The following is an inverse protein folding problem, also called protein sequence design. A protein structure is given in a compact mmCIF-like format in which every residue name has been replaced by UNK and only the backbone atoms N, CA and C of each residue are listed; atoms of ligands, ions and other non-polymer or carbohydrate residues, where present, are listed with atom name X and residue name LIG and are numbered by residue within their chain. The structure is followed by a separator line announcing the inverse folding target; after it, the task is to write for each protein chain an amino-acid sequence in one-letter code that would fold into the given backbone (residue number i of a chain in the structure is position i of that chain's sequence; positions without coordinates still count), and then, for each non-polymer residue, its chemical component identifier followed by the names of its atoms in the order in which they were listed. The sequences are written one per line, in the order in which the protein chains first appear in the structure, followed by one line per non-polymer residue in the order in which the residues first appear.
data_IF_535108692277
#
_entry.id   IF_535108692277
#
_cell.length_a   1.000
_cell.length_b   1.000
_cell.length_c   1.000
_cell.angle_alpha   90.00
_cell.angle_beta   90.00
_cell.angle_gamma   90.00
#
_symmetry.space_group_name_H-M   'P 1'
#
loop_
_entity.id
_entity.type
_entity.pdbx_description
1 polymer ?
#
# COMPACT_ATOMS: atom_id res chain seq x y z
N UNK A 1 22.18 -22.20 -24.86
CA UNK A 1 20.50 -23.26 -24.96
C UNK A 1 20.70 -24.34 -23.72
N UNK A 2 21.54 -25.68 -24.25
CA UNK A 2 21.78 -26.95 -23.26
C UNK A 2 22.13 -26.56 -22.29
N UNK A 3 22.68 -25.98 -21.44
CA UNK A 3 22.86 -25.73 -20.13
C UNK A 3 21.90 -24.87 -19.38
N UNK A 4 21.26 -23.96 -20.15
CA UNK A 4 20.02 -23.56 -19.15
C UNK A 4 18.63 -24.64 -19.12
N UNK A 5 18.67 -25.09 -20.30
CA UNK A 5 17.65 -26.56 -20.18
C UNK A 5 17.76 -27.51 -19.02
N UNK A 6 19.21 -28.31 -18.74
CA UNK A 6 19.77 -29.02 -17.80
C UNK A 6 19.35 -27.80 -16.16
N UNK A 7 19.57 -26.82 -16.55
CA UNK A 7 19.70 -26.03 -15.18
C UNK A 7 18.40 -26.04 -14.45
N UNK A 8 16.94 -25.80 -15.45
CA UNK A 8 15.39 -25.70 -14.99
C UNK A 8 14.98 -27.17 -15.01
N UNK A 9 15.48 -28.31 -15.85
CA UNK A 9 15.23 -29.77 -15.15
C UNK A 9 15.70 -29.76 -13.91
N UNK A 10 17.46 -29.22 -13.51
CA UNK A 10 17.41 -29.68 -11.83
C UNK A 10 16.50 -28.81 -10.75
N UNK A 11 15.69 -27.68 -11.18
CA UNK A 11 15.26 -26.73 -10.17
C UNK A 11 14.01 -27.78 -10.28
N UNK A 12 13.00 -27.73 -11.49
CA UNK A 12 12.06 -28.69 -11.34
C UNK A 12 11.96 -30.19 -10.84
N UNK A 13 13.54 -30.43 -10.56
CA UNK A 13 13.76 -31.94 -10.49
C UNK A 13 12.88 -33.00 -11.15
N UNK A 14 12.59 -32.63 -12.33
CA UNK A 14 12.40 -33.12 -13.63
C UNK A 14 12.73 -33.49 -15.15
N UNK A 15 12.74 -34.35 -15.72
CA UNK A 15 13.58 -34.51 -16.86
C UNK A 15 12.68 -34.62 -17.92
N UNK A 16 12.44 -33.85 -19.04
CA UNK A 16 11.90 -34.12 -20.32
C UNK A 16 12.05 -34.77 -21.06
N UNK A 17 11.19 -35.89 -21.81
CA UNK A 17 11.11 -36.54 -22.55
C UNK A 17 11.48 -35.85 -24.08
N UNK A 18 10.61 -34.88 -24.30
CA UNK A 18 11.24 -33.77 -25.13
C UNK A 18 11.27 -32.76 -24.73
N UNK A 19 12.73 -32.42 -25.12
CA UNK A 19 13.85 -31.13 -25.01
C UNK A 19 13.27 -30.08 -25.48
N UNK A 20 12.44 -30.34 -26.53
CA UNK A 20 11.82 -29.17 -27.34
C UNK A 20 10.89 -28.53 -26.94
N UNK A 21 9.60 -29.15 -26.23
CA UNK A 21 9.01 -28.45 -25.35
C UNK A 21 9.30 -27.81 -24.23
N UNK A 22 10.45 -27.62 -23.68
CA UNK A 22 11.33 -26.25 -22.62
C UNK A 22 12.01 -25.73 -23.34
N UNK A 23 12.49 -25.91 -24.41
CA UNK A 23 12.64 -24.83 -25.20
C UNK A 23 12.28 -24.00 -25.85
N UNK A 24 10.91 -24.54 -26.22
CA UNK A 24 9.67 -23.45 -26.86
C UNK A 24 9.69 -22.61 -25.73
N UNK A 25 8.94 -23.29 -24.48
CA UNK A 25 8.68 -22.62 -23.27
C UNK A 25 9.72 -21.61 -22.75
N UNK A 26 10.62 -21.48 -22.78
CA UNK A 26 11.57 -20.35 -22.01
C UNK A 26 12.07 -19.47 -23.66
N UNK A 27 11.55 -19.84 -24.86
CA UNK A 27 12.04 -18.82 -25.87
C UNK A 27 10.26 -17.94 -25.51
N UNK A 28 10.40 -16.45 -25.43
CA UNK A 28 9.09 -15.61 -25.96
C UNK A 28 9.15 -15.38 -27.39
N UNK A 29 7.93 -14.97 -27.96
CA UNK A 29 7.39 -14.32 -28.97
C UNK A 29 8.49 -13.32 -29.33
N UNK A 30 9.32 -12.33 -28.87
CA UNK A 30 9.76 -11.09 -28.98
C UNK A 30 11.30 -11.71 -28.99
N UNK A 31 11.57 -13.13 -28.90
CA UNK A 31 13.25 -13.24 -29.40
C UNK A 31 13.32 -12.95 -31.05
N UNK A 32 13.16 -11.81 -31.38
CA UNK A 32 13.51 -11.33 -32.65
C UNK A 32 14.71 -9.76 -32.29
N UNK A 33 15.68 -9.94 -33.00
CA UNK A 33 17.06 -9.06 -32.74
C UNK A 33 16.79 -7.73 -32.05
N UNK A 34 15.44 -7.07 -31.37
CA UNK A 34 15.33 -6.50 -30.46
C UNK A 34 15.38 -6.65 -28.80
N UNK A 35 16.13 -6.80 -28.50
CA UNK A 35 16.41 -6.45 -26.70
C UNK A 35 15.47 -5.54 -26.44
N UNK A 36 14.33 -6.08 -25.40
CA UNK A 36 13.57 -4.61 -25.01
C UNK A 36 14.50 -4.52 -23.05
N UNK A 37 15.11 -4.00 -23.24
CA UNK A 37 15.86 -3.45 -22.21
C UNK A 37 15.04 -2.73 -20.99
N UNK A 38 13.81 -1.97 -21.37
CA UNK A 38 12.69 -1.64 -20.06
C UNK A 38 12.19 -3.37 -19.68
N UNK A 39 11.81 -4.30 -19.74
CA UNK A 39 11.57 -5.77 -19.47
C UNK A 39 12.59 -6.08 -18.31
N UNK A 40 13.32 -6.40 -18.84
CA UNK A 40 14.87 -7.06 -18.02
C UNK A 40 14.94 -6.25 -17.06
N UNK A 41 15.02 -4.93 -17.06
CA UNK A 41 15.40 -3.55 -16.00
C UNK A 41 13.88 -3.79 -14.76
N UNK A 42 12.84 -4.10 -15.05
CA UNK A 42 11.84 -4.14 -14.41
C UNK A 42 11.91 -5.39 -14.06
N UNK A 43 12.39 -6.65 -14.27
CA UNK A 43 12.47 -7.79 -13.72
C UNK A 43 13.23 -7.70 -12.44
N UNK A 44 14.65 -6.54 -12.86
CA UNK A 44 15.56 -6.93 -12.19
C UNK A 44 15.01 -5.81 -10.94
N UNK A 45 14.38 -4.98 -10.69
CA UNK A 45 13.91 -3.87 -9.85
C UNK A 45 12.82 -4.72 -8.99
N UNK A 46 12.30 -5.41 -9.99
CA UNK A 46 11.27 -6.22 -8.79
C UNK A 46 11.86 -7.71 -8.00
N UNK A 47 13.06 -8.20 -8.50
CA UNK A 47 13.66 -9.14 -7.68
C UNK A 47 14.55 -8.52 -6.33
N UNK A 48 14.89 -7.22 -6.72
CA UNK A 48 15.16 -6.67 -5.55
C UNK A 48 14.39 -6.30 -4.82
N UNK A 49 13.07 -5.56 -4.98
CA UNK A 49 11.90 -5.45 -4.12
C UNK A 49 11.93 -6.74 -3.55
N UNK A 50 11.39 -8.07 -3.87
CA UNK A 50 10.79 -8.95 -3.27
C UNK A 50 12.33 -9.75 -1.92
N UNK A 51 13.31 -9.40 -2.46
CA UNK A 51 14.86 -9.94 -1.19
C UNK A 51 15.16 -8.93 -0.25
N UNK A 52 14.09 -7.23 -0.72
CA UNK A 52 13.72 -7.01 0.61
C UNK A 52 12.77 -6.92 1.75
N UNK A 53 11.99 -7.85 1.05
CA UNK A 53 10.34 -8.15 1.79
C UNK A 53 10.76 -9.18 2.97
N UNK A 54 10.86 -8.71 4.35
CA UNK A 54 11.10 -9.18 5.39
C UNK A 54 10.16 -10.62 5.65
N UNK A 55 8.71 -10.48 5.32
CA UNK A 55 8.02 -11.81 5.68
C UNK A 55 7.20 -11.65 4.35
N UNK A 56 6.57 -13.44 4.09
CA UNK A 56 5.86 -13.61 3.27
C UNK A 56 4.83 -12.57 3.16
N UNK A 57 4.12 -12.19 1.60
CA UNK A 57 2.83 -11.10 1.78
C UNK A 57 1.91 -11.68 0.48
N UNK A 58 0.92 -12.76 1.22
CA UNK A 58 0.12 -13.35 0.19
C UNK A 58 -0.76 -12.66 -0.69
N UNK A 59 -0.66 -10.86 -0.36
CA UNK A 59 -1.75 -10.49 -0.88
C UNK A 59 -0.79 -9.22 -1.77
N UNK A 60 0.17 -9.39 -2.18
CA UNK A 60 1.22 -8.52 -3.14
C UNK A 60 1.95 -7.92 -2.04
N UNK A 61 3.44 -8.34 -2.68
CA UNK A 61 4.44 -7.13 -2.09
C UNK A 61 4.32 -5.83 -2.66
N UNK A 62 5.57 -5.34 -1.99
CA UNK A 62 6.05 -4.18 -2.55
C UNK A 62 6.04 -3.24 -4.07
N UNK A 63 5.60 -4.49 -4.54
CA UNK A 63 5.70 -4.45 -6.30
C UNK A 63 5.06 -5.40 -6.92
N UNK A 64 3.91 -5.23 -7.78
CA UNK A 64 3.61 -5.96 -8.76
C UNK A 64 4.51 -6.86 -9.59
N UNK A 65 4.52 -8.08 -9.76
CA UNK A 65 5.27 -9.19 -10.57
C UNK A 65 5.15 -8.47 -12.00
N UNK A 66 6.13 -8.74 -13.16
CA UNK A 66 6.29 -8.33 -14.28
C UNK A 66 5.28 -9.78 -14.54
N UNK A 67 4.46 -9.58 -15.63
CA UNK A 67 3.73 -9.74 -16.47
C UNK A 67 4.43 -11.45 -16.95
N UNK A 68 5.80 -11.25 -17.23
CA UNK A 68 6.65 -11.97 -18.09
C UNK A 68 7.35 -13.17 -17.14
N UNK A 69 7.12 -12.92 -15.63
CA UNK A 69 7.22 -13.69 -15.58
C UNK A 69 5.93 -14.97 -15.22
N UNK A 70 4.95 -14.53 -14.92
CA UNK A 70 4.15 -15.39 -14.87
C UNK A 70 3.71 -16.29 -16.09
N UNK A 71 3.93 -15.74 -17.06
CA UNK A 71 3.95 -16.24 -18.77
C UNK A 71 5.19 -17.14 -18.75
N UNK A 72 6.17 -16.94 -18.18
CA UNK A 72 7.63 -18.32 -18.57
C UNK A 72 6.89 -19.47 -17.48
N UNK A 73 6.32 -19.06 -16.53
CA UNK A 73 5.73 -20.10 -15.37
C UNK A 73 4.44 -20.97 -15.74
N UNK A 74 3.82 -20.09 -16.74
CA UNK A 74 2.32 -20.68 -17.52
C UNK A 74 2.96 -22.10 -18.52
N UNK A 75 3.68 -21.09 -18.98
CA UNK A 75 4.82 -21.70 -20.74
C UNK A 75 5.53 -23.40 -20.01
N UNK A 76 6.07 -23.03 -18.46
CA UNK A 76 7.21 -24.12 -18.00
C UNK A 76 5.72 -25.20 -17.81
N UNK A 77 4.29 -24.57 -17.19
CA UNK A 77 3.97 -25.76 -16.70
C UNK A 77 2.98 -26.33 -17.90
N UNK A 78 2.74 -25.78 -18.83
CA UNK A 78 2.06 -25.84 -20.04
C UNK A 78 3.24 -27.14 -20.83
N UNK A 79 4.60 -27.14 -20.97
CA UNK A 79 5.62 -27.81 -21.15
C UNK A 79 5.64 -28.93 -20.66
N UNK A 80 5.71 -28.75 -19.02
CA UNK A 80 5.24 -30.46 -18.41
C UNK A 80 4.58 -31.22 -18.49
N UNK A 81 2.60 -30.24 -18.92
CA UNK A 81 1.92 -31.04 -18.50
C UNK A 81 1.19 -31.76 -20.13
N UNK A 82 2.42 -31.48 -21.00
CA UNK A 82 2.25 -31.81 -22.24
C UNK A 82 3.00 -32.97 -22.41
N UNK A 83 4.40 -32.96 -21.60
CA UNK A 83 5.83 -34.26 -21.88
C UNK A 83 4.87 -35.58 -21.15
N UNK A 84 4.04 -35.19 -20.21
CA UNK A 84 3.67 -36.26 -19.20
C UNK A 84 2.45 -36.95 -19.22
N UNK A 85 1.88 -36.48 -20.59
CA UNK A 85 0.31 -36.88 -21.30
C UNK A 85 -0.42 -36.45 -20.49
N UNK A 86 -0.92 -35.06 -20.32
CA UNK A 86 -2.04 -34.22 -19.81
C UNK A 86 -2.09 -34.78 -18.39
N UNK A 87 -1.11 -35.83 -17.54
CA UNK A 87 -1.34 -36.24 -16.18
C UNK A 87 -1.15 -34.79 -14.98
N UNK A 88 -2.53 -34.36 -14.96
CA UNK A 88 -2.45 -33.23 -13.75
C UNK A 88 -1.96 -33.74 -12.14
N UNK A 89 -2.05 -35.11 -11.87
CA UNK A 89 -1.25 -35.48 -10.55
C UNK A 89 0.12 -35.22 -10.63
N UNK A 90 0.48 -36.09 -11.43
CA UNK A 90 1.90 -35.86 -11.98
C UNK A 90 2.64 -34.13 -12.14
N UNK A 91 1.84 -33.41 -12.46
CA UNK A 91 2.30 -32.28 -13.13
C UNK A 91 2.05 -31.29 -11.57
N UNK A 92 1.79 -31.74 -10.82
CA UNK A 92 1.24 -31.25 -9.11
C UNK A 92 2.37 -31.50 -8.86
N UNK A 93 2.81 -32.51 -8.82
CA UNK A 93 3.86 -33.54 -7.35
C UNK A 93 5.34 -32.80 -8.30
N UNK A 94 5.27 -32.47 -9.65
CA UNK A 94 7.07 -31.66 -9.99
C UNK A 94 6.32 -30.20 -9.50
N UNK A 95 5.54 -29.54 -10.09
CA UNK A 95 5.34 -27.90 -9.52
C UNK A 95 5.40 -28.17 -7.93
N UNK A 96 4.85 -28.89 -7.16
CA UNK A 96 5.01 -28.03 -5.64
C UNK A 96 6.04 -27.64 -5.53
N UNK A 97 7.14 -28.30 -5.62
CA UNK A 97 8.32 -27.81 -5.13
C UNK A 97 8.70 -26.28 -5.46
N UNK A 98 8.18 -25.67 -6.66
CA UNK A 98 8.24 -24.43 -6.78
C UNK A 98 7.59 -23.46 -6.56
N UNK A 99 6.13 -23.76 -6.16
CA UNK A 99 5.11 -22.89 -5.62
C UNK A 99 5.10 -23.26 -3.96
N UNK A 100 6.27 -23.61 -3.59
CA UNK A 100 6.14 -23.71 -2.01
C UNK A 100 6.92 -22.31 -1.52
N UNK A 101 6.45 -21.62 -0.02
CA UNK A 101 4.99 -22.13 0.53
C UNK A 101 3.68 -21.77 -0.47
N UNK A 102 3.14 -22.90 -0.47
CA UNK A 102 1.32 -22.31 -1.31
C UNK A 102 1.23 -22.04 -0.35
N UNK A 103 0.00 -20.59 -0.64
CA UNK A 103 -1.35 -19.81 0.15
C UNK A 103 -1.80 -21.06 0.42
N UNK A 104 -1.89 -21.64 1.73
CA UNK A 104 -2.83 -22.35 2.19
C UNK A 104 -3.80 -21.14 2.17
N UNK A 105 -5.27 -22.15 2.63
CA UNK A 105 -6.78 -21.63 2.73
C UNK A 105 -6.31 -20.73 4.92
N UNK A 106 -5.78 -21.61 5.11
CA UNK A 106 -5.31 -21.22 6.68
C UNK A 106 -4.11 -20.41 6.76
N UNK A 107 -3.56 -20.09 5.88
CA UNK A 107 -2.64 -18.92 5.59
C UNK A 107 -3.62 -17.29 5.37
N UNK A 108 -4.64 -18.02 4.46
CA UNK A 108 -5.17 -16.56 3.85
C UNK A 108 -6.20 -15.83 5.21
N UNK A 109 -6.52 -17.09 5.83
CA UNK A 109 -7.55 -16.49 7.29
C UNK A 109 -6.55 -16.23 8.11
N UNK A 110 -5.37 -16.15 8.12
CA UNK A 110 -4.02 -15.23 8.91
C UNK A 110 -3.80 -14.03 8.36
N UNK A 111 -3.70 -14.16 7.03
CA UNK A 111 -3.29 -13.13 6.43
C UNK A 111 -4.50 -12.18 5.39
N UNK A 112 -6.13 -12.01 6.22
CA UNK A 112 -7.31 -11.57 5.49
C UNK A 112 -6.63 -10.54 4.03
N UNK A 113 -7.27 -10.55 3.38
CA UNK A 113 -7.03 -8.88 2.25
C UNK A 113 -7.47 -8.03 2.82
N UNK A 114 -6.44 -6.74 3.20
CA UNK A 114 -6.38 -5.95 4.01
C UNK A 114 -7.70 -4.79 4.30
N UNK A 115 -8.41 -4.76 2.32
CA UNK A 115 -9.57 -3.73 2.44
C UNK A 115 -10.52 -4.65 2.96
N UNK A 116 -10.76 -5.92 2.29
CA UNK A 116 -12.31 -6.56 3.34
C UNK A 116 -11.92 -6.41 4.86
N UNK A 117 -10.97 -6.63 5.25
CA UNK A 117 -10.58 -6.72 6.82
C UNK A 117 -11.01 -5.18 7.12
N UNK A 118 -10.60 -4.41 6.51
CA UNK A 118 -11.42 -2.90 7.39
C UNK A 118 -12.26 -2.65 7.16
N UNK A 119 -12.65 -2.91 5.89
CA UNK A 119 -14.32 -3.09 6.10
C UNK A 119 -15.26 -3.89 6.92
N UNK A 120 -14.94 -5.06 7.22
CA UNK A 120 -15.60 -5.92 8.12
C UNK A 120 -15.35 -5.47 9.52
N UNK A 121 -14.38 -4.85 9.99
CA UNK A 121 -13.63 -4.41 11.41
C UNK A 121 -14.46 -2.91 11.41
N UNK A 122 -14.70 -2.28 10.70
CA UNK A 122 -15.86 -1.16 10.50
C UNK A 122 -16.72 -1.44 10.47
N UNK A 123 -17.33 -2.27 10.10
CA UNK A 123 -19.07 -2.33 9.59
C UNK A 123 -19.55 -3.05 10.98
N UNK A 124 -18.60 -4.18 11.75
CA UNK A 124 -18.90 -4.72 13.28
C UNK A 124 -19.01 -3.49 14.10
N UNK A 125 -18.64 -2.21 14.07
CA UNK A 125 -18.38 -1.00 14.74
C UNK A 125 -19.51 -0.21 14.67
N UNK A 126 -20.33 -0.52 13.66
CA UNK A 126 -21.42 0.16 12.92
C UNK A 126 -20.49 1.40 12.72
N UNK A 127 -19.38 1.58 11.93
CA UNK A 127 -18.85 2.71 10.91
C UNK A 127 -18.73 2.77 9.78
N UNK A 128 -19.07 3.61 8.79
CA UNK A 128 -18.93 4.02 7.30
C UNK A 128 -17.43 3.89 6.89
N UNK A 129 -16.60 2.82 5.76
CA UNK A 129 -15.67 3.61 5.27
C UNK A 129 -15.69 4.02 3.63
N UNK A 130 -14.89 4.82 3.27
CA UNK A 130 -14.56 5.19 2.27
C UNK A 130 -13.49 5.74 2.23
N UNK A 131 -13.00 5.26 0.95
CA UNK A 131 -11.59 5.03 0.01
C UNK A 131 -11.78 5.96 -0.86
N UNK A 132 -10.81 7.38 -1.00
CA UNK A 132 -10.71 8.64 -2.26
C UNK A 132 -9.70 7.98 -2.93
N UNK A 133 -9.50 8.34 -4.19
CA UNK A 133 -8.59 7.95 -5.11
C UNK A 133 -8.56 9.46 -5.63
N UNK A 134 -7.16 9.84 -5.76
CA UNK A 134 -6.67 10.88 -6.55
C UNK A 134 -5.35 11.34 -6.47
N UNK A 135 -4.98 11.93 -7.92
CA UNK A 135 -3.52 11.99 -8.65
C UNK A 135 -3.03 13.17 -8.47
N UNK A 136 -1.55 13.11 -7.41
CA UNK A 136 -0.20 14.46 -7.47
C UNK A 136 0.77 13.84 -8.65
N UNK A 137 0.16 14.40 -9.20
CA UNK A 137 1.77 14.53 -10.53
C UNK A 137 1.07 12.68 -10.79
N UNK A 138 2.71 12.58 -10.89
CA UNK A 138 2.71 11.08 -11.57
C UNK A 138 2.27 10.11 -10.60
N UNK A 139 2.28 10.14 -9.32
CA UNK A 139 1.71 9.17 -8.37
C UNK A 139 0.15 9.73 -8.19
N UNK A 140 -0.24 8.32 -8.47
CA UNK A 140 -1.86 7.66 -7.29
C UNK A 140 -1.59 7.76 -6.08
N UNK A 141 -2.70 8.27 -5.10
CA UNK A 141 -3.28 8.81 -4.06
C UNK A 141 -4.21 7.79 -3.52
N UNK A 142 -4.17 7.22 -2.50
CA UNK A 142 -5.61 7.03 -1.88
C UNK A 142 -5.80 7.29 -0.76
N UNK A 143 -6.63 7.63 0.23
CA UNK A 143 -6.88 7.89 0.85
C UNK A 143 -8.54 7.29 2.14
N UNK A 144 -7.89 6.80 2.80
CA UNK A 144 -8.95 6.28 3.58
C UNK A 144 -9.78 7.11 4.89
N UNK A 145 -10.71 7.07 4.87
CA UNK A 145 -12.17 7.74 5.56
C UNK A 145 -12.39 7.17 6.38
N UNK A 146 -13.05 6.99 8.23
CA UNK A 146 -13.89 5.92 8.35
C UNK A 146 -14.89 7.08 8.82
N UNK A 147 -16.28 6.92 9.00
CA UNK A 147 -17.31 8.11 9.34
C UNK A 147 -17.12 9.51 8.68
N UNK A 148 -15.97 9.95 7.67
CA UNK A 148 -15.65 10.79 7.47
C UNK A 148 -14.81 11.61 7.84
N UNK A 149 -14.05 10.95 8.81
CA UNK A 149 -12.84 10.95 9.41
C UNK A 149 -11.56 10.36 9.00
N UNK A 150 -10.68 11.58 8.55
CA UNK A 150 -9.26 10.70 7.83
C UNK A 150 -8.35 9.69 8.94
N UNK A 151 -8.25 8.88 8.22
CA UNK A 151 -7.54 7.76 8.90
C UNK A 151 -6.24 7.64 8.69
N UNK A 152 -6.35 7.34 7.45
CA UNK A 152 -4.59 6.74 6.68
C UNK A 152 -4.48 7.27 5.10
N UNK A 153 -3.60 7.58 4.90
CA UNK A 153 -3.04 7.75 2.80
C UNK A 153 -1.84 7.07 2.54
N UNK A 154 -2.20 6.61 1.56
CA UNK A 154 -1.01 5.90 0.86
C UNK A 154 -1.00 6.10 -0.88
N UNK A 155 0.56 6.08 -0.93
CA UNK A 155 0.87 6.53 -2.35
C UNK A 155 1.68 5.34 -3.55
N UNK A 156 1.47 5.44 -4.65
CA UNK A 156 2.34 4.58 -5.41
C UNK A 156 2.04 5.39 -6.68
N UNK A 157 3.30 4.86 -7.68
CA UNK A 157 2.58 4.82 -9.12
C UNK A 157 1.60 4.14 -10.27
N UNK A 158 1.23 3.07 -9.07
CA UNK A 158 -0.42 2.66 -9.48
C UNK A 158 -1.17 2.88 -8.24
N UNK A 159 -2.69 2.97 -9.00
CA UNK A 159 -3.91 3.09 -8.34
C UNK A 159 -4.13 1.70 -7.22
N UNK A 160 -3.67 0.58 -7.58
CA UNK A 160 -4.55 -0.56 -6.61
C UNK A 160 -3.34 -0.77 -5.45
N UNK A 161 -1.91 -0.64 -5.88
CA UNK A 161 -0.90 -0.51 -4.79
C UNK A 161 -1.22 0.76 -3.48
N UNK A 162 -1.44 1.98 -4.45
CA UNK A 162 -1.87 2.51 -3.49
C UNK A 162 -3.10 2.77 -2.51
N UNK A 163 -4.13 2.21 -3.25
CA UNK A 163 -5.12 1.75 -1.87
C UNK A 163 -4.53 1.12 -1.05
N UNK A 164 -3.68 -0.51 -1.36
CA UNK A 164 -3.59 -1.37 -0.74
C UNK A 164 -2.62 -0.24 0.65
N UNK A 165 -1.66 0.32 0.04
CA UNK A 165 -1.07 0.84 1.08
C UNK A 165 -1.66 1.63 2.21
N UNK A 166 -2.62 2.75 1.95
CA UNK A 166 -3.46 3.40 2.37
C UNK A 166 -4.30 2.51 3.74
N UNK A 167 -4.64 1.29 2.90
CA UNK A 167 -5.47 0.21 3.86
C UNK A 167 -4.49 -0.30 4.74
N UNK A 168 -3.10 -0.71 4.54
CA UNK A 168 -2.13 -1.44 5.77
C UNK A 168 -2.70 -0.11 6.56
N UNK A 169 -1.66 1.40 6.42
CA UNK A 169 -2.12 2.03 7.71
C UNK A 169 -2.98 1.96 8.02
N UNK A 170 -4.25 2.04 7.71
CA UNK A 170 -5.27 2.25 8.09
C UNK A 170 -5.45 1.35 9.48
N UNK A 171 -5.50 0.28 8.77
CA UNK A 171 -5.84 -1.35 9.79
C UNK A 171 -4.49 -1.01 10.93
N UNK A 172 -2.96 -0.64 10.68
CA UNK A 172 -2.22 -0.62 11.84
C UNK A 172 -2.38 0.52 12.90
N UNK A 173 -3.23 2.03 12.10
CA UNK A 173 -3.50 2.55 13.24
C UNK A 173 -4.54 2.61 13.92
N UNK A 174 -5.36 2.04 13.03
CA UNK A 174 -6.98 1.52 13.90
C UNK A 174 -6.67 -0.01 15.17
N UNK A 175 -5.58 -0.98 14.71
CA UNK A 175 -5.01 -1.82 15.61
C UNK A 175 -4.78 -0.99 16.86
N UNK A 176 -3.57 -0.10 16.68
CA UNK A 176 -3.10 1.01 17.50
C UNK A 176 -3.80 1.00 18.55
N UNK A 177 -5.19 1.61 18.27
CA UNK A 177 -5.89 2.77 18.98
C UNK A 177 -6.96 1.14 19.86
N UNK A 178 -6.77 0.25 19.79
CA UNK A 178 -7.59 -1.04 20.33
C UNK A 178 -6.31 -1.39 21.34
N UNK A 179 -5.28 -1.50 21.70
CA UNK A 179 -4.19 -1.70 22.73
C UNK A 179 -4.22 -1.23 23.67
N UNK A 180 -4.72 0.60 23.49
CA UNK A 180 -4.71 1.58 24.75
C UNK A 180 -5.82 0.95 25.79
N UNK A 181 -6.35 -0.21 25.51
CA UNK A 181 -8.01 -0.09 26.77
C UNK A 181 -6.85 -1.36 27.27
N UNK A 182 -5.83 -2.01 27.11
CA UNK A 182 -5.34 -2.49 28.67
C UNK A 182 -4.31 -2.41 28.79
N UNK A 183 -4.00 -1.30 29.99
CA UNK A 183 -3.23 -1.09 30.78
C UNK A 183 -3.91 0.23 31.94
N UNK A 184 -4.50 0.01 32.67
CA UNK A 184 -4.82 0.68 34.14
C UNK A 184 -3.71 1.60 34.89
N UNK A 185 -2.97 2.03 34.70
CA UNK A 185 -2.33 2.98 35.42
C UNK A 185 -2.87 4.47 35.40
N UNK A 186 -3.67 5.01 36.61
CA UNK A 186 -4.41 6.25 36.88
C UNK A 186 -2.94 7.05 36.94
N UNK A 187 -3.66 8.48 35.43
CA UNK A 187 -2.86 9.52 35.86
C UNK A 187 -4.26 10.85 34.78
N UNK A 188 -4.94 11.20 35.85
CA UNK A 188 -6.08 11.89 35.78
C UNK A 188 -6.11 12.87 34.69
N UNK A 189 -6.70 12.71 34.27
CA UNK A 189 -8.00 14.05 32.66
C UNK A 189 -6.73 13.45 31.47
N UNK A 190 -7.60 12.82 30.76
CA UNK A 190 -7.16 13.15 29.28
C UNK A 190 -8.24 12.86 28.35
N UNK A 191 -8.95 13.70 27.98
CA UNK A 191 -10.33 14.07 27.03
C UNK A 191 -9.85 13.71 25.42
N UNK A 192 -10.86 12.76 24.80
CA UNK A 192 -10.45 12.25 23.78
C UNK A 192 -10.58 13.13 22.55
N UNK A 193 -9.80 13.73 22.18
CA UNK A 193 -9.19 13.94 21.36
C UNK A 193 -7.59 13.64 20.68
N UNK A 194 -7.03 13.43 19.73
CA UNK A 194 -5.66 12.82 19.08
C UNK A 194 -5.26 14.44 18.64
N UNK A 195 -6.08 15.55 19.17
CA UNK A 195 -6.07 16.79 18.68
C UNK A 195 -3.99 17.70 19.14
N UNK A 196 -3.06 17.80 18.77
CA UNK A 196 -2.17 18.23 19.30
C UNK A 196 -2.51 19.63 19.58
N UNK A 197 -2.45 20.10 20.77
CA UNK A 197 -2.93 21.02 22.01
C UNK A 197 -1.55 22.37 21.20
N UNK A 198 -3.15 23.26 20.99
CA UNK A 198 -1.86 24.39 20.22
C UNK A 198 -1.22 24.25 19.20
N UNK A 199 -1.63 23.14 17.97
CA UNK A 199 -0.75 22.63 16.59
C UNK A 199 -0.98 23.93 16.01
N UNK A 200 -1.77 25.20 16.08
CA UNK A 200 -1.74 26.44 15.36
C UNK A 200 0.05 27.01 15.27
N UNK A 201 0.17 27.16 16.56
CA UNK A 201 1.34 27.94 16.91
C UNK A 201 2.59 27.16 16.83
N UNK A 202 2.38 25.66 17.03
CA UNK A 202 3.58 24.59 17.03
C UNK A 202 4.06 24.74 15.49
N UNK A 203 2.99 24.67 14.68
CA UNK A 203 3.04 24.44 13.23
C UNK A 203 4.10 25.92 12.76
N UNK A 204 3.39 27.53 12.98
CA UNK A 204 4.00 28.56 13.05
C UNK A 204 5.66 28.48 13.67
N UNK A 205 5.83 27.80 14.70
CA UNK A 205 7.25 28.02 15.40
C UNK A 205 8.07 26.99 14.17
N UNK A 206 7.66 25.59 13.91
CA UNK A 206 8.07 24.91 12.79
C UNK A 206 8.30 25.77 11.76
N UNK A 207 7.60 26.33 11.22
CA UNK A 207 7.92 26.90 9.67
C UNK A 207 9.23 27.76 9.81
N UNK A 208 9.01 28.94 10.99
CA UNK A 208 10.27 29.44 11.25
C UNK A 208 11.32 28.74 11.47
N UNK A 209 11.67 27.85 12.27
CA UNK A 209 13.10 27.03 12.52
C UNK A 209 12.99 26.58 10.98
N UNK A 210 12.65 25.96 9.79
CA UNK A 210 12.77 25.63 8.85
C UNK A 210 12.91 26.55 8.09
N UNK A 211 12.70 28.02 8.48
CA UNK A 211 12.60 29.07 7.04
C UNK A 211 11.93 28.87 6.65
N UNK A 212 10.97 28.57 6.62
CA UNK A 212 9.51 28.18 5.32
C UNK A 212 8.57 29.71 5.72
N UNK A 213 8.28 30.12 4.80
CA UNK A 213 6.86 31.05 4.71
C UNK A 213 5.93 30.62 6.05
N UNK A 214 5.51 31.32 6.59
CA UNK A 214 4.30 31.66 7.20
C UNK A 214 2.73 30.77 6.91
N UNK A 215 2.14 29.57 7.63
CA UNK A 215 1.05 29.15 7.10
C UNK A 215 -0.12 29.77 6.81
N UNK A 216 -0.30 29.52 5.47
CA UNK A 216 -1.63 29.99 5.44
C UNK A 216 -2.98 29.36 5.87
N UNK A 217 -4.26 30.01 6.13
CA UNK A 217 -5.26 29.28 6.42
C UNK A 217 -6.53 29.64 5.41
N UNK A 218 -6.98 28.54 4.83
CA UNK A 218 -8.40 29.18 4.13
C UNK A 218 -9.74 28.06 4.75
N UNK A 219 -10.68 28.51 5.04
CA UNK A 219 -11.83 28.08 5.44
C UNK A 219 -12.37 27.27 3.84
N UNK A 220 -12.37 26.07 3.88
CA UNK A 220 -12.72 25.39 2.83
C UNK A 220 -14.22 25.15 2.77
N UNK A 221 -14.73 24.91 3.80
CA UNK A 221 -16.56 24.41 3.74
C UNK A 221 -17.09 25.09 4.76
N UNK A 222 -18.18 25.76 4.98
CA UNK A 222 -18.93 25.75 6.27
C UNK A 222 -19.92 24.98 5.72
N UNK A 223 -20.64 23.69 6.53
CA UNK A 223 -21.64 22.93 6.30
C UNK A 223 -23.03 22.90 7.45
N UNK A 224 -24.14 22.65 7.65
CA UNK A 224 -24.97 22.18 8.72
C UNK A 224 -25.79 23.72 8.60
N UNK A 225 -27.00 23.72 9.82
CA UNK A 225 -27.80 24.57 9.93
C UNK A 225 -27.26 25.62 11.15
N UNK A 226 -27.55 27.27 10.77
CA UNK A 226 -26.89 27.94 11.83
C UNK A 226 -27.09 27.69 12.93
N UNK A 227 -27.67 27.03 14.09
CA UNK A 227 -27.36 26.30 15.04
C UNK A 227 -26.34 25.11 15.40
N UNK A 228 -25.92 24.64 14.23
CA UNK A 228 -24.92 23.31 14.54
C UNK A 228 -23.91 23.46 13.21
N UNK A 229 -23.33 24.49 12.70
CA UNK A 229 -22.48 24.91 11.88
C UNK A 229 -21.10 24.46 12.42
N UNK A 230 -20.59 23.33 11.28
CA UNK A 230 -19.08 22.89 11.25
C UNK A 230 -18.45 23.63 10.11
N UNK A 231 -17.28 23.69 10.71
CA UNK A 231 -16.01 24.42 9.41
C UNK A 231 -15.28 23.46 9.32
N UNK A 232 -14.99 23.35 8.45
CA UNK A 232 -13.71 23.19 7.28
C UNK A 232 -12.24 23.62 7.10
N UNK A 233 -11.05 23.57 7.75
CA UNK A 233 -9.71 24.53 7.26
C UNK A 233 -9.34 23.67 6.48
N UNK A 234 -8.25 24.67 5.57
CA UNK A 234 -7.22 23.88 4.63
C UNK A 234 -6.01 24.74 5.35
N UNK A 235 -4.65 24.01 5.52
CA UNK A 235 -3.35 25.01 5.77
C UNK A 235 -2.75 24.82 4.06
N UNK A 236 -2.16 25.70 3.90
CA UNK A 236 -0.76 25.88 3.22
C UNK A 236 0.51 26.36 3.45
N UNK A 237 1.52 25.50 3.11
CA UNK A 237 2.60 25.62 3.32
C UNK A 237 3.86 25.97 2.18
N UNK A 238 4.51 27.13 1.56
CA UNK A 238 4.91 27.33 0.12
C UNK A 238 6.36 26.55 0.46
N UNK A 239 6.98 25.93 0.11
CA UNK A 239 8.68 25.53 0.68
C UNK A 239 9.21 26.16 -0.57
N UNK A 240 10.41 25.35 -0.68
CA UNK A 240 11.06 25.32 -1.93
C UNK A 240 11.35 24.30 -3.19
N UNK A 241 10.34 23.07 -2.61
CA UNK A 241 10.19 21.58 -2.95
C UNK A 241 8.87 21.81 -3.80
N UNK A 242 7.83 23.06 -3.10
CA UNK A 242 6.68 22.78 -3.73
C UNK A 242 5.55 22.90 -2.07
N UNK A 243 4.43 23.43 -2.62
CA UNK A 243 3.29 23.42 -1.65
C UNK A 243 2.89 22.39 -1.05
N UNK A 244 3.25 22.43 -0.10
CA UNK A 244 2.18 21.54 1.14
C UNK A 244 0.92 21.99 1.28
N UNK A 245 -0.04 21.10 1.01
CA UNK A 245 -1.81 21.82 1.25
C UNK A 245 -2.30 20.20 2.70
N UNK A 246 -2.85 20.63 2.96
CA UNK A 246 -4.09 19.78 4.20
C UNK A 246 -5.03 20.48 4.12
N UNK A 247 -5.91 19.71 4.65
CA UNK A 247 -7.93 20.00 5.13
C UNK A 247 -7.65 19.15 6.52
N UNK A 248 -8.00 20.13 7.52
CA UNK A 248 -8.50 19.88 8.75
C UNK A 248 -10.00 18.44 9.00
N UNK A 249 -10.17 18.29 10.17
CA UNK A 249 -10.97 17.69 10.48
C UNK A 249 -12.32 18.86 10.63
N UNK A 250 -13.58 18.51 10.41
CA UNK A 250 -14.60 19.17 10.53
C UNK A 250 -14.96 19.67 11.95
N UNK A 251 -15.07 20.93 12.57
CA UNK A 251 -15.18 21.38 13.97
C UNK A 251 -16.09 22.68 14.34
N UNK A 252 -16.41 22.17 15.37
CA UNK A 252 -17.27 23.07 15.57
C UNK A 252 -17.44 24.51 15.65
N UNK A 253 -15.72 25.23 15.62
CA UNK A 253 -15.25 27.02 15.60
C UNK A 253 -14.39 26.73 14.73
N UNK A 254 -14.29 28.14 13.51
CA UNK A 254 -12.96 28.02 12.88
C UNK A 254 -11.26 27.93 13.42
N UNK A 255 -11.62 28.43 14.62
CA UNK A 255 -10.24 28.66 15.61
C UNK A 255 -9.76 26.52 15.74
N UNK A 256 -10.62 25.93 15.41
CA UNK A 256 -11.03 24.33 15.87
C UNK A 256 -10.22 23.77 14.86
N UNK A 257 -11.08 24.50 13.93
CA UNK A 257 -10.61 23.98 12.52
C UNK A 257 -9.22 23.87 11.83
N UNK A 258 -8.95 25.40 12.13
CA UNK A 258 -7.39 25.89 11.73
C UNK A 258 -6.68 24.67 12.84
N UNK A 259 -6.47 24.70 13.98
CA UNK A 259 -6.09 23.82 14.71
C UNK A 259 -5.95 22.71 14.58
N UNK A 260 -7.03 22.01 13.95
CA UNK A 260 -7.17 20.59 13.47
C UNK A 260 -6.15 20.70 12.23
N UNK A 261 -6.74 21.47 11.21
CA UNK A 261 -5.67 21.53 9.49
C UNK A 261 -4.04 21.56 10.67
N UNK A 262 -3.75 22.36 11.25
CA UNK A 262 -2.40 22.13 11.46
C UNK A 262 -1.65 20.91 12.19
N UNK A 263 -2.67 20.49 13.02
CA UNK A 263 -2.28 19.29 13.76
C UNK A 263 -2.08 18.23 12.45
N UNK A 264 -3.09 17.96 11.58
CA UNK A 264 -2.55 17.17 10.23
C UNK A 264 -1.10 17.33 9.37
N UNK A 265 -1.14 18.69 9.84
CA UNK A 265 -0.11 19.24 8.95
C UNK A 265 1.32 18.89 9.60
N UNK A 266 1.39 19.29 10.53
CA UNK A 266 2.62 18.57 11.65
C UNK A 266 2.81 17.19 11.58
N UNK A 267 1.55 16.36 11.59
CA UNK A 267 1.94 14.95 11.64
C UNK A 267 2.15 14.39 10.02
N UNK A 268 1.34 15.04 8.95
CA UNK A 268 2.67 14.54 7.33
C UNK A 268 3.96 15.00 7.59
N UNK A 269 4.27 16.15 8.54
CA UNK A 269 5.51 16.36 8.00
C UNK A 269 6.25 15.48 8.58
N UNK A 270 5.94 14.96 9.61
CA UNK A 270 6.66 13.93 10.77
C UNK A 270 6.49 12.67 9.72
N UNK A 271 5.74 12.04 8.84
CA UNK A 271 5.85 11.09 7.87
C UNK A 271 6.86 11.02 6.99
N UNK A 272 6.81 12.61 6.27
CA UNK A 272 7.66 12.91 5.35
C UNK A 272 8.87 13.08 5.69
N UNK A 273 9.48 12.85 6.74
CA UNK A 273 10.79 13.02 6.91
C UNK A 273 11.36 14.18 7.12
N UNK A 274 10.61 15.45 6.67
CA UNK A 274 10.75 16.92 7.36
C UNK A 274 11.20 17.23 8.60
N UNK A 275 10.65 16.56 9.24
CA UNK A 275 10.41 16.88 11.02
C UNK A 275 11.58 15.68 11.38
#
# INVERSE_FOLDING_TARGET
MRASVDAVERILNYRFRDKRLLEDALTHSSYSDATSYERLEFVKVFAEAVTKEDEFVAHGGSMKAPKVLADIVEALAAAVYIDIRFDLTTLWVIFRGLLEPIVTPEALQQQPQPVSLLFEICQKQGKYVDIKHWKNGVKNIATVFVDGQFIASGSSDRKDIAKLNAVREALQRLSTSIVVDVDSLGIDEINGSLEIKEAKQKLHKLCMKKKWPKPIYELEKDEGPPHEKKFVSAVKIPTEDGTFYITGDKKSRVKEADNSAASCMIQSLKELRYL
#
